data_IF_129078618991
#
_entry.id   IF_129078618991
#
_cell.length_a   1.000
_cell.length_b   1.000
_cell.length_c   1.000
_cell.angle_alpha   90.00
_cell.angle_beta   90.00
_cell.angle_gamma   90.00
#
_symmetry.space_group_name_H-M   'P 1'
#
loop_
_entity.id
_entity.type
_entity.pdbx_description
1 polymer ?
#
# COMPACT_ATOMS: atom_id res chain seq x y z
N UNK A 1 12.05 21.92 -5.84
CA UNK A 1 11.50 23.61 -4.85
C UNK A 1 11.24 24.35 -5.98
N UNK A 2 12.37 24.40 -7.00
CA UNK A 2 12.39 25.10 -8.47
C UNK A 2 10.81 25.17 -9.19
N UNK A 3 10.41 23.84 -9.72
CA UNK A 3 9.52 23.54 -10.33
C UNK A 3 7.94 23.89 -9.15
N UNK A 4 8.00 23.21 -8.28
CA UNK A 4 7.04 23.48 -7.25
C UNK A 4 6.50 25.14 -7.15
N UNK A 5 7.48 26.58 -6.97
CA UNK A 5 7.57 27.62 -7.33
C UNK A 5 7.23 28.38 -8.56
N UNK A 6 7.29 27.41 -9.41
CA UNK A 6 6.92 27.84 -11.08
C UNK A 6 5.96 27.11 -11.67
N UNK A 7 5.13 25.96 -11.08
CA UNK A 7 3.53 26.01 -11.01
C UNK A 7 2.76 26.41 -9.59
N UNK A 8 3.54 27.36 -8.43
CA UNK A 8 2.91 28.23 -7.66
C UNK A 8 2.26 27.47 -6.79
N UNK A 9 3.09 26.19 -6.60
CA UNK A 9 2.85 25.25 -4.99
C UNK A 9 3.80 25.91 -3.67
N UNK A 10 3.31 26.52 -2.59
CA UNK A 10 4.37 26.60 -1.85
C UNK A 10 4.41 25.74 -0.38
N UNK A 11 3.99 24.47 -0.74
CA UNK A 11 4.07 23.40 -0.01
C UNK A 11 3.99 22.45 -0.52
N UNK A 12 5.29 21.42 -0.10
CA UNK A 12 5.44 20.18 -0.96
C UNK A 12 5.15 19.12 0.27
N UNK A 13 4.46 17.86 -0.16
CA UNK A 13 4.62 16.49 0.61
C UNK A 13 5.70 15.66 0.16
N UNK A 14 7.25 16.16 0.79
CA UNK A 14 8.17 15.29 0.83
C UNK A 14 9.48 16.24 1.28
N UNK A 15 10.32 15.88 1.61
CA UNK A 15 11.04 14.33 1.49
C UNK A 15 10.44 13.39 2.35
N UNK A 16 10.35 12.44 1.99
CA UNK A 16 10.48 11.00 3.19
C UNK A 16 11.57 11.15 3.38
N UNK A 17 11.51 10.61 4.93
CA UNK A 17 12.87 10.59 5.21
C UNK A 17 12.48 8.98 6.60
N UNK A 18 11.66 8.11 6.19
CA UNK A 18 10.97 6.65 7.54
C UNK A 18 12.61 6.01 6.63
N UNK A 19 12.83 4.77 7.97
CA UNK A 19 13.65 4.04 7.66
C UNK A 19 13.70 2.65 7.19
N UNK A 20 14.17 2.86 5.54
CA UNK A 20 13.93 1.41 5.04
C UNK A 20 14.47 -0.01 5.18
N UNK A 21 14.04 -0.33 6.31
CA UNK A 21 14.39 -1.89 7.28
C UNK A 21 13.96 -3.28 6.72
N UNK A 22 13.22 -3.22 6.03
CA UNK A 22 12.79 -4.27 5.46
C UNK A 22 12.56 -4.04 4.22
N UNK A 23 12.89 -4.74 3.31
CA UNK A 23 13.05 -4.71 1.77
C UNK A 23 11.59 -4.83 0.83
N UNK A 24 10.37 -5.80 2.13
CA UNK A 24 8.59 -5.31 1.86
C UNK A 24 8.14 -4.38 2.32
N UNK A 25 8.60 -3.61 2.73
CA UNK A 25 8.17 -2.52 3.36
C UNK A 25 6.70 -1.37 2.38
N UNK A 26 7.19 -1.59 0.77
CA UNK A 26 6.23 -1.10 0.20
C UNK A 26 6.55 0.35 -0.27
N UNK A 27 7.37 1.43 0.44
CA UNK A 27 7.91 2.48 0.05
C UNK A 27 9.30 3.04 0.47
N UNK A 28 10.07 1.58 0.12
CA UNK A 28 11.59 1.81 0.23
C UNK A 28 11.76 2.42 -1.02
N UNK A 29 11.47 2.65 -2.03
CA UNK A 29 11.70 3.38 -3.18
C UNK A 29 11.89 5.55 -2.88
N UNK A 30 11.41 5.48 -2.05
CA UNK A 30 11.02 7.06 -1.22
C UNK A 30 12.00 7.18 -0.39
N UNK A 31 12.45 6.58 0.14
CA UNK A 31 13.44 6.18 1.37
C UNK A 31 14.75 6.76 1.01
N UNK A 32 15.55 6.95 2.08
CA UNK A 32 16.76 7.62 1.26
C UNK A 32 17.96 6.66 1.57
N UNK A 33 18.02 6.22 3.54
CA UNK A 33 18.99 5.18 3.64
C UNK A 33 18.56 4.32 4.75
N UNK A 34 18.96 3.53 5.43
CA UNK A 34 18.81 3.10 6.58
C UNK A 34 19.72 3.54 7.64
N UNK A 35 20.69 4.43 7.19
CA UNK A 35 21.65 5.12 8.55
C UNK A 35 21.12 6.42 8.44
N UNK A 36 20.50 6.85 9.64
CA UNK A 36 19.65 7.53 10.39
C UNK A 36 20.52 8.97 10.11
N UNK A 37 21.78 8.83 10.51
CA UNK A 37 22.68 10.26 9.98
C UNK A 37 22.79 10.60 8.85
N UNK A 38 22.92 9.89 7.59
CA UNK A 38 23.00 10.07 6.44
C UNK A 38 21.66 10.30 5.88
N UNK A 39 20.66 9.95 6.61
CA UNK A 39 19.36 10.29 6.19
C UNK A 39 18.53 11.26 6.65
N UNK A 40 19.22 12.05 7.91
CA UNK A 40 19.47 13.09 8.52
C UNK A 40 19.97 14.45 7.50
N UNK A 41 21.39 14.05 7.53
CA UNK A 41 21.71 14.92 6.47
C UNK A 41 21.16 15.52 5.51
N UNK A 42 21.01 14.49 4.27
CA UNK A 42 20.20 14.55 2.93
C UNK A 42 18.89 15.51 3.58
N UNK A 43 18.10 14.92 4.07
CA UNK A 43 16.57 15.57 4.80
C UNK A 43 17.29 16.76 4.56
N UNK A 44 18.22 17.04 5.98
CA UNK A 44 18.61 18.68 5.88
C UNK A 44 19.02 19.45 4.74
N UNK A 45 19.46 18.79 3.73
CA UNK A 45 19.79 19.62 2.50
C UNK A 45 18.56 20.22 1.71
N UNK A 46 18.14 18.69 1.45
CA UNK A 46 16.88 18.90 0.21
C UNK A 46 15.89 20.10 0.98
N UNK A 47 15.47 20.13 2.52
CA UNK A 47 14.99 20.84 3.34
C UNK A 47 15.30 22.40 3.05
N UNK A 48 16.69 22.94 3.14
CA UNK A 48 17.14 24.29 2.76
C UNK A 48 17.16 24.47 1.53
N UNK A 49 17.46 23.29 0.47
CA UNK A 49 17.46 23.64 -1.01
C UNK A 49 15.81 24.16 -1.05
N UNK A 50 14.79 23.85 -0.36
CA UNK A 50 13.43 23.78 -0.35
C UNK A 50 12.85 25.60 -0.30
N UNK A 51 13.61 25.34 1.17
CA UNK A 51 13.10 26.80 1.66
C UNK A 51 13.82 28.25 0.73
N UNK A 52 15.09 27.47 0.50
CA UNK A 52 16.14 29.33 -0.19
C UNK A 52 14.92 29.25 -1.44
N UNK A 53 14.05 28.36 -2.07
CA UNK A 53 13.45 28.50 -3.17
C UNK A 53 11.19 29.13 -3.03
N UNK A 54 11.74 29.36 -1.28
CA UNK A 54 10.41 29.98 -0.84
C UNK A 54 9.70 28.89 -0.80
N UNK A 55 9.80 27.65 -1.03
CA UNK A 55 8.81 26.55 -0.82
C UNK A 55 9.38 25.26 0.35
N UNK A 56 8.01 25.52 1.33
CA UNK A 56 8.14 24.37 2.49
C UNK A 56 7.98 23.57 2.63
N UNK A 57 8.89 22.36 3.08
CA UNK A 57 8.20 20.63 2.48
C UNK A 57 7.80 20.72 3.88
N UNK A 58 6.79 19.41 3.80
CA UNK A 58 6.09 18.66 4.96
C UNK A 58 6.81 17.22 4.92
N UNK A 59 8.11 17.52 5.45
CA UNK A 59 9.00 16.04 6.42
C UNK A 59 7.96 15.17 6.42
N UNK A 60 7.83 14.17 5.73
CA UNK A 60 7.42 13.16 6.22
C UNK A 60 7.63 11.50 6.35
N UNK A 61 7.28 10.60 6.82
CA UNK A 61 6.05 10.48 7.81
C UNK A 61 5.91 10.49 9.34
N UNK A 62 6.06 11.55 9.88
CA UNK A 62 6.55 11.26 11.18
C UNK A 62 5.20 10.98 12.24
N UNK A 63 5.91 9.75 13.06
CA UNK A 63 6.60 9.11 12.98
C UNK A 63 6.80 7.49 12.73
N UNK A 64 7.69 7.01 12.47
CA UNK A 64 8.05 5.17 12.21
C UNK A 64 6.79 4.71 11.40
N UNK A 65 6.80 4.97 10.46
CA UNK A 65 5.91 4.97 9.40
C UNK A 65 6.71 3.47 8.28
N UNK A 66 7.29 2.29 8.96
CA UNK A 66 8.25 2.02 8.07
C UNK A 66 7.81 0.67 7.26
N UNK A 67 6.62 0.60 7.29
CA UNK A 67 5.86 -0.89 6.21
C UNK A 67 4.46 -0.04 6.16
N UNK A 68 4.33 -0.12 5.12
CA UNK A 68 3.16 0.11 4.47
C UNK A 68 1.59 -0.65 4.93
N UNK A 69 2.08 -2.17 4.74
CA UNK A 69 1.15 -3.31 4.95
C UNK A 69 0.42 -3.07 6.70
N UNK A 70 -0.41 -2.84 6.78
CA UNK A 70 -1.77 -2.70 7.90
C UNK A 70 -0.83 -1.31 8.38
N UNK A 71 -0.51 -0.52 8.43
CA UNK A 71 -0.20 0.68 8.45
C UNK A 71 -1.06 1.45 9.16
N UNK A 72 -2.61 1.34 9.07
CA UNK A 72 -3.51 1.81 9.99
C UNK A 72 -3.72 1.46 10.99
N UNK A 73 -3.66 0.16 11.34
CA UNK A 73 -3.91 -1.32 12.30
C UNK A 73 -2.68 -1.41 13.04
N UNK A 74 -1.72 -1.04 12.88
CA UNK A 74 -0.10 -1.18 13.53
C UNK A 74 0.11 -0.68 14.52
N UNK A 75 0.61 -0.84 15.72
CA UNK A 75 1.16 -0.49 16.66
C UNK A 75 2.49 -0.66 17.01
N UNK A 76 3.42 0.19 16.86
CA UNK A 76 4.89 0.38 16.64
C UNK A 76 5.31 0.57 18.25
N UNK A 77 6.26 -0.48 18.62
CA UNK A 77 6.94 -0.52 20.02
C UNK A 77 8.02 -0.52 20.05
N UNK A 78 8.97 0.28 20.49
CA UNK A 78 10.52 0.27 20.58
C UNK A 78 10.84 1.14 21.65
N UNK A 79 12.26 0.90 21.69
CA UNK A 79 12.62 1.52 22.84
C UNK A 79 13.00 3.21 22.73
N UNK A 80 12.60 3.81 23.85
CA UNK A 80 13.01 5.33 23.59
C UNK A 80 14.47 5.58 22.56
N UNK A 81 15.38 4.89 23.21
CA UNK A 81 16.58 4.97 22.71
C UNK A 81 17.23 5.09 21.38
N UNK A 82 15.92 3.68 20.68
CA UNK A 82 15.93 3.47 18.84
C UNK A 82 15.08 4.35 18.29
N UNK A 83 14.12 4.66 19.21
CA UNK A 83 13.28 5.84 18.50
C UNK A 83 13.75 7.17 18.63
N UNK A 84 14.69 7.45 19.43
CA UNK A 84 15.44 8.72 19.62
C UNK A 84 16.77 9.08 18.04
N UNK A 85 17.31 8.10 18.35
CA UNK A 85 19.02 7.86 18.20
C UNK A 85 18.85 7.12 16.44
N UNK A 86 17.50 6.48 16.01
CA UNK A 86 17.40 5.99 14.98
C UNK A 86 16.43 6.37 13.99
N UNK A 87 14.95 6.44 14.63
CA UNK A 87 13.79 6.57 13.87
C UNK A 87 13.37 8.27 13.84
N UNK A 88 13.60 8.93 14.68
CA UNK A 88 13.75 10.38 14.84
C UNK A 88 14.57 11.06 14.09
N UNK A 89 15.79 10.25 14.27
CA UNK A 89 17.05 11.44 13.71
C UNK A 89 16.74 11.92 12.36
N UNK A 90 16.33 11.69 11.44
CA UNK A 90 16.19 12.29 10.08
C UNK A 90 15.47 13.43 10.16
N UNK A 91 14.56 13.49 11.69
CA UNK A 91 13.45 14.46 11.04
C UNK A 91 13.68 15.85 12.32
N UNK A 92 15.03 15.37 13.20
CA UNK A 92 15.61 16.23 14.41
C UNK A 92 16.64 17.04 13.28
N UNK A 93 17.50 16.77 12.54
CA UNK A 93 18.04 16.94 11.08
C UNK A 93 17.49 17.94 10.38
N UNK A 94 16.05 17.44 9.91
CA UNK A 94 15.34 18.32 9.17
C UNK A 94 15.20 19.71 9.98
N UNK A 95 14.61 19.83 11.35
CA UNK A 95 14.12 21.03 11.70
C UNK A 95 14.64 21.36 12.89
N UNK A 96 16.12 20.79 12.76
CA UNK A 96 17.36 21.66 13.59
C UNK A 96 18.41 22.31 12.77
N UNK A 97 18.50 21.73 11.55
CA UNK A 97 19.80 21.59 10.85
C UNK A 97 19.32 22.10 9.14
N UNK A 98 18.17 21.81 8.53
CA UNK A 98 17.27 21.85 7.36
C UNK A 98 16.44 23.05 7.58
N UNK A 99 16.14 23.33 9.09
CA UNK A 99 15.00 24.80 9.48
C UNK A 99 13.51 24.37 9.42
N UNK A 100 13.11 22.85 8.92
CA UNK A 100 11.62 22.81 8.23
C UNK A 100 10.90 23.22 9.04
N UNK A 101 9.58 23.98 8.26
CA UNK A 101 8.04 24.90 8.79
C UNK A 101 7.40 23.85 8.38
N UNK A 102 7.27 22.66 7.68
CA UNK A 102 6.43 21.52 7.25
C UNK A 102 6.74 20.27 8.16
N UNK A 103 5.95 19.55 8.48
CA UNK A 103 6.17 18.39 8.84
C UNK A 103 4.46 17.80 8.88
N UNK A 104 5.04 16.06 8.46
CA UNK A 104 3.65 15.56 7.98
C UNK A 104 4.10 14.29 8.89
N UNK A 105 2.67 14.25 9.74
CA UNK A 105 2.60 13.29 10.87
C UNK A 105 1.75 11.56 10.22
N UNK A 106 2.22 10.89 10.63
CA UNK A 106 2.33 9.32 10.25
C UNK A 106 1.02 8.71 10.33
N UNK A 107 0.56 7.31 9.91
CA UNK A 107 -0.78 7.21 9.88
C UNK A 107 -0.83 5.44 11.28
N UNK A 108 0.79 5.59 11.53
CA UNK A 108 0.78 4.22 12.17
C UNK A 108 0.33 4.57 13.58
N UNK A 109 0.59 3.62 14.83
CA UNK A 109 0.29 4.17 16.32
C UNK A 109 2.06 4.41 17.07
N UNK A 110 2.63 5.05 17.55
CA UNK A 110 3.64 4.95 18.25
C UNK A 110 3.30 4.28 19.90
N UNK A 111 3.35 3.36 20.11
CA UNK A 111 2.90 2.57 21.57
C UNK A 111 1.09 2.39 20.75
N UNK A 112 0.46 2.52 21.95
CA UNK A 112 -0.92 2.38 21.77
C UNK A 112 -1.28 3.71 21.10
N UNK A 113 -0.90 4.81 20.67
CA UNK A 113 -1.56 6.43 20.56
C UNK A 113 -0.95 6.13 19.27
N UNK A 114 -1.90 6.91 18.09
CA UNK A 114 -1.77 7.57 16.67
C UNK A 114 -0.78 8.69 16.76
N UNK A 115 0.13 8.40 15.62
CA UNK A 115 1.44 9.67 15.90
C UNK A 115 1.08 11.07 15.60
N UNK A 116 -0.20 11.17 15.11
CA UNK A 116 -0.70 12.36 14.82
C UNK A 116 -1.24 12.77 16.27
N UNK A 117 -2.16 12.19 16.75
CA UNK A 117 -2.49 12.49 18.33
C UNK A 117 -1.27 12.07 19.22
N UNK A 118 -0.46 12.19 19.22
CA UNK A 118 0.60 11.70 20.11
C UNK A 118 1.42 12.89 20.58
N UNK A 119 1.21 13.58 21.85
CA UNK A 119 1.05 14.90 22.21
C UNK A 119 3.14 14.52 22.83
N UNK A 120 3.42 13.71 23.18
CA UNK A 120 5.01 13.16 22.84
C UNK A 120 5.68 13.65 21.85
N UNK A 121 4.89 13.22 20.77
CA UNK A 121 5.87 13.15 19.66
C UNK A 121 5.48 14.46 19.12
N UNK A 122 4.60 15.20 19.05
CA UNK A 122 4.01 16.25 18.57
C UNK A 122 4.63 18.14 19.30
N UNK A 123 4.08 17.53 19.83
CA UNK A 123 4.28 18.71 20.82
C UNK A 123 5.71 18.59 22.13
N UNK A 124 6.10 18.05 22.78
CA UNK A 124 6.85 17.74 23.79
C UNK A 124 8.88 17.40 22.97
N UNK A 125 8.54 16.27 22.24
CA UNK A 125 9.62 16.50 21.34
C UNK A 125 10.01 17.29 19.92
N UNK A 126 8.87 17.58 19.10
CA UNK A 126 9.31 18.07 17.95
C UNK A 126 9.10 19.71 18.02
N UNK A 127 8.15 20.20 19.25
CA UNK A 127 8.27 21.42 19.59
C UNK A 127 9.10 22.16 20.42
N UNK A 128 8.87 21.15 21.74
CA UNK A 128 9.64 22.09 22.72
C UNK A 128 11.27 21.46 22.99
N UNK A 129 11.13 20.67 22.53
CA UNK A 129 12.84 19.92 22.55
C UNK A 129 13.63 20.33 20.99
N UNK A 130 12.93 20.09 20.11
CA UNK A 130 13.83 20.61 19.07
C UNK A 130 13.24 21.81 18.31
N UNK A 131 12.43 22.54 18.91
CA UNK A 131 11.80 24.36 18.72
C UNK A 131 11.13 24.13 17.17
N UNK A 132 10.57 23.33 16.95
CA UNK A 132 9.72 23.19 15.80
C UNK A 132 9.10 24.19 15.74
N UNK A 133 8.07 25.22 14.46
CA UNK A 133 7.48 26.20 15.02
C UNK A 133 6.68 26.47 13.72
N UNK A 134 6.62 25.63 12.68
CA UNK A 134 6.36 25.66 11.31
C UNK A 134 4.66 24.55 11.75
N UNK A 135 3.98 24.67 10.65
CA UNK A 135 2.75 23.47 10.76
C UNK A 135 2.86 21.98 10.60
N UNK A 136 1.99 21.19 11.06
CA UNK A 136 1.96 19.69 11.19
C UNK A 136 0.88 19.83 10.53
N UNK A 137 0.32 18.83 9.25
CA UNK A 137 -0.51 18.22 8.60
C UNK A 137 -0.21 16.77 8.61
N UNK A 138 -1.25 16.34 9.14
CA UNK A 138 -1.62 14.66 8.96
C UNK A 138 -1.34 14.26 7.89
N UNK A 139 -1.41 12.98 7.56
CA UNK A 139 -1.24 11.80 6.56
C UNK A 139 -2.93 12.13 6.35
N UNK A 140 -3.23 11.12 5.13
CA UNK A 140 -4.20 11.67 4.95
C UNK A 140 -5.66 10.89 5.55
N UNK A 141 -6.44 11.89 6.27
CA UNK A 141 -7.42 11.90 7.25
C UNK A 141 -8.78 11.30 6.40
N UNK A 142 -8.95 10.25 7.01
CA UNK A 142 -10.48 9.47 6.50
C UNK A 142 -11.56 9.85 7.11
N UNK A 143 -11.10 10.15 8.04
CA UNK A 143 -11.81 9.67 9.44
C UNK A 143 -12.19 8.59 9.92
N UNK A 144 -10.85 7.47 9.71
CA UNK A 144 -11.41 6.48 10.12
C UNK A 144 -11.45 6.36 11.90
N UNK A 145 -11.59 5.44 12.15
CA UNK A 145 -12.06 5.59 13.92
C UNK A 145 -10.97 5.58 15.24
N UNK A 146 -9.52 5.09 14.13
CA UNK A 146 -8.60 5.49 15.82
C UNK A 146 -8.07 7.06 15.39
N UNK A 147 -8.13 7.57 13.80
CA UNK A 147 -7.91 9.34 14.03
C UNK A 147 -8.55 9.96 14.80
N UNK A 148 -8.44 10.02 16.09
CA UNK A 148 -9.70 10.72 16.29
C UNK A 148 -8.73 12.77 16.24
N UNK A 149 -9.46 13.60 15.34
CA UNK A 149 -9.45 14.92 15.43
C UNK A 149 -9.37 15.43 17.02
N UNK A 150 -9.94 15.31 17.34
CA UNK A 150 -10.16 16.06 19.14
C UNK A 150 -8.91 16.00 19.69
N UNK A 151 -7.99 14.87 19.49
CA UNK A 151 -6.56 14.06 19.85
C UNK A 151 -6.02 14.86 19.17
N UNK A 152 -5.95 14.84 17.74
CA UNK A 152 -4.55 15.40 17.74
C UNK A 152 -4.83 17.05 17.47
N UNK A 153 -5.59 17.47 17.82
CA UNK A 153 -5.72 18.88 18.16
C UNK A 153 -4.78 19.47 19.47
N UNK A 154 -5.47 18.51 20.43
CA UNK A 154 -5.02 18.78 21.88
C UNK A 154 -3.06 18.09 21.82
N UNK A 155 -2.69 16.99 20.58
CA UNK A 155 -1.41 16.69 20.76
C UNK A 155 -0.85 17.76 20.29
N UNK A 156 -1.47 19.22 19.57
CA UNK A 156 -0.40 19.75 18.54
C UNK A 156 -0.30 19.73 17.40
N UNK A 157 -1.64 18.71 16.36
CA UNK A 157 -1.72 18.87 15.19
C UNK A 157 -2.24 20.50 14.55
N UNK A 158 -1.81 20.64 13.43
CA UNK A 158 -2.39 22.33 13.31
C UNK A 158 -3.28 21.67 11.79
N UNK A 159 -3.30 20.81 10.86
CA UNK A 159 -4.03 20.67 9.81
C UNK A 159 -4.33 19.01 9.47
N UNK A 160 -5.75 18.81 9.00
CA UNK A 160 -5.88 18.05 8.75
C UNK A 160 -6.24 17.45 7.56
N UNK A 161 -5.26 16.70 7.19
CA UNK A 161 -5.61 16.60 5.30
C UNK A 161 -6.91 15.87 4.41
N UNK A 162 -8.25 15.95 4.72
CA UNK A 162 -9.41 15.39 4.20
C UNK A 162 -9.28 15.58 2.90
N UNK A 163 -10.12 14.42 2.39
CA UNK A 163 -10.48 14.75 1.29
C UNK A 163 -11.75 15.17 0.45
N UNK A 164 -12.04 16.03 -0.28
CA UNK A 164 -13.66 16.46 -0.95
C UNK A 164 -14.69 15.78 -0.36
N UNK A 165 -15.59 15.88 0.57
CA UNK A 165 -16.87 15.23 0.77
C UNK A 165 -16.57 14.34 1.85
N UNK A 166 -15.21 14.28 2.41
CA UNK A 166 -14.73 13.24 3.98
C UNK A 166 -15.94 14.56 4.95
N UNK A 167 -17.27 13.39 5.13
CA UNK A 167 -17.37 13.88 6.42
C UNK A 167 -16.60 13.66 7.68
N UNK A 168 -15.66 14.29 7.97
CA UNK A 168 -14.87 14.06 9.25
C UNK A 168 -15.57 14.92 10.24
N UNK A 169 -15.39 14.27 11.61
CA UNK A 169 -15.33 15.19 12.95
C UNK A 169 -14.94 16.44 12.25
N UNK A 170 -16.39 17.34 12.68
CA UNK A 170 -16.19 18.57 12.87
C UNK A 170 -15.93 19.33 14.27
N UNK A 171 -15.64 20.45 13.89
CA UNK A 171 -15.04 21.34 15.52
C UNK A 171 -16.44 21.46 15.87
N UNK A 172 -17.07 20.96 15.87
CA UNK A 172 -19.04 21.86 16.19
C UNK A 172 -18.79 21.00 17.87
N UNK A 173 -19.00 21.79 18.82
CA UNK A 173 -19.72 22.06 19.92
C UNK A 173 -18.03 21.83 20.81
N UNK A 174 -16.87 22.13 20.33
CA UNK A 174 -15.58 22.62 21.04
C UNK A 174 -15.46 23.97 20.95
N UNK A 175 -15.78 24.61 20.28
CA UNK A 175 -16.38 26.18 20.15
C UNK A 175 -16.31 27.29 21.43
N UNK A 176 -16.87 26.55 22.65
CA UNK A 176 -16.82 26.86 23.66
C UNK A 176 -15.83 26.26 24.75
N UNK A 177 -14.63 25.44 24.44
CA UNK A 177 -13.96 24.96 25.54
C UNK A 177 -12.60 25.67 25.24
N UNK A 178 -12.03 26.28 26.29
CA UNK A 178 -10.83 27.33 26.23
C UNK A 178 -9.73 26.49 25.73
N UNK A 179 -9.25 25.09 26.64
CA UNK A 179 -7.99 24.58 25.93
C UNK A 179 -8.37 24.38 24.49
N UNK A 180 -9.44 24.05 23.91
CA UNK A 180 -9.30 23.87 22.51
C UNK A 180 -9.24 24.93 21.44
N UNK A 181 -9.67 26.30 22.04
CA UNK A 181 -9.30 27.38 21.19
C UNK A 181 -8.39 28.16 21.90
N UNK A 182 -7.58 27.47 22.53
CA UNK A 182 -6.19 27.77 22.86
C UNK A 182 -5.17 26.90 21.77
N UNK A 183 -5.50 25.76 21.38
CA UNK A 183 -4.97 24.52 20.68
C UNK A 183 -4.91 25.70 19.42
N UNK A 184 -6.29 25.57 18.73
CA UNK A 184 -6.31 26.12 17.66
C UNK A 184 -5.78 27.52 17.67
N UNK A 185 -5.96 28.40 18.24
CA UNK A 185 -4.94 29.93 17.75
C UNK A 185 -3.67 29.40 17.72
N UNK A 186 -2.96 28.60 18.76
CA UNK A 186 -1.45 27.98 18.41
C UNK A 186 -1.72 27.65 17.09
N UNK A 187 -2.20 26.51 16.38
CA UNK A 187 -2.67 25.70 15.25
C UNK A 187 -2.84 27.07 14.02
N UNK A 188 -3.01 28.11 14.10
CA UNK A 188 -3.50 29.44 13.53
C UNK A 188 -1.96 29.81 13.51
N UNK A 189 -1.45 29.98 14.73
CA UNK A 189 0.19 30.55 14.34
C UNK A 189 1.17 29.62 14.04
N UNK A 190 0.81 28.48 13.85
CA UNK A 190 2.17 27.43 13.08
C UNK A 190 2.07 27.56 11.63
N UNK A 191 0.86 26.95 11.31
CA UNK A 191 0.04 27.94 10.03
C UNK A 191 0.69 29.36 9.30
N UNK A 192 0.96 30.45 9.93
CA UNK A 192 0.78 31.71 9.72
C UNK A 192 2.46 31.91 9.35
N UNK A 193 3.17 31.25 10.50
CA UNK A 193 4.53 31.15 10.61
C UNK A 193 4.86 30.06 9.38
N UNK A 194 4.99 28.79 8.74
CA UNK A 194 4.70 28.72 7.67
C UNK A 194 4.72 29.38 7.09
N UNK A 195 3.44 29.73 6.35
CA UNK A 195 3.06 30.87 4.90
C UNK A 195 3.89 31.87 5.39
N UNK A 196 4.22 32.63 6.21
CA UNK A 196 5.34 33.87 6.62
C UNK A 196 6.71 33.58 5.43
N UNK A 197 7.19 32.65 5.36
CA UNK A 197 7.95 31.86 4.84
C UNK A 197 8.05 31.39 3.24
N UNK A 198 7.19 31.89 2.92
CA UNK A 198 6.88 31.40 1.60
C UNK A 198 7.47 32.00 0.37
N UNK A 199 7.96 31.85 -1.16
CA UNK A 199 7.76 32.75 -2.23
C UNK A 199 6.68 33.71 -2.05
N UNK A 200 5.64 33.57 -2.09
CA UNK A 200 4.54 34.43 -2.38
C UNK A 200 4.62 35.63 -1.59
N UNK A 201 4.97 35.15 -0.15
CA UNK A 201 5.05 36.70 0.87
C UNK A 201 6.11 36.98 0.43
N UNK A 202 7.36 36.72 0.38
CA UNK A 202 8.46 37.59 -0.15
C UNK A 202 8.59 37.94 -1.59
N UNK A 203 7.69 38.02 -2.53
CA UNK A 203 7.50 38.47 -3.81
C UNK A 203 6.33 39.45 -3.79
N UNK A 204 5.39 39.54 -2.43
CA UNK A 204 4.54 40.48 -2.07
C UNK A 204 5.24 41.36 -1.50
N UNK A 205 6.08 41.36 -1.06
CA UNK A 205 6.84 42.18 0.19
C UNK A 205 7.54 43.08 -0.94
N UNK A 206 6.55 44.65 -1.32
CA UNK A 206 6.52 45.49 -1.76
C UNK A 206 6.16 46.51 -0.34
N UNK A 207 7.24 46.96 -0.33
CA UNK A 207 7.55 48.32 1.18
C UNK A 207 6.08 49.32 1.17
N UNK A 208 4.93 49.25 0.64
CA UNK A 208 3.94 49.79 0.44
C UNK A 208 3.11 49.44 1.29
N UNK A 209 2.56 49.41 2.75
CA UNK A 209 1.85 49.53 3.50
C UNK A 209 0.35 48.81 3.31
N UNK A 210 0.10 48.68 1.57
CA UNK A 210 -1.40 47.73 1.57
C UNK A 210 -1.63 46.47 1.05
N UNK A 211 -0.65 45.75 1.21
CA UNK A 211 -0.64 44.35 0.83
C UNK A 211 -1.67 43.35 0.64
N UNK A 212 -2.31 43.69 1.60
CA UNK A 212 -3.51 42.79 1.92
C UNK A 212 -4.96 42.95 1.41
N UNK A 213 -5.36 44.34 1.40
CA UNK A 213 -6.01 44.90 -0.02
C UNK A 213 -6.03 44.54 -1.49
N UNK A 214 -4.75 44.87 -1.73
CA UNK A 214 -4.53 44.84 -3.02
C UNK A 214 -4.71 43.59 -4.05
N UNK A 215 -4.59 42.43 -3.03
CA UNK A 215 -4.54 41.20 -3.97
C UNK A 215 -5.19 40.39 -3.40
N UNK A 216 -6.37 40.55 -2.77
CA UNK A 216 -7.96 39.50 -3.07
C UNK A 216 -8.76 39.93 -3.92
N UNK A 217 -8.31 41.53 -4.05
CA UNK A 217 -9.35 41.97 -5.37
C UNK A 217 -8.49 41.56 -7.07
N UNK A 218 -7.12 41.36 -6.69
CA UNK A 218 -6.14 41.07 -7.77
C UNK A 218 -6.36 38.98 -8.15
N UNK A 219 -6.80 38.58 -7.09
CA UNK A 219 -7.39 37.25 -7.59
C UNK A 219 -8.31 37.21 -8.27
N UNK A 220 -7.82 37.70 -9.58
CA UNK A 220 -8.84 37.34 -10.71
C UNK A 220 -8.59 35.49 -10.40
N UNK A 221 -9.47 34.60 -9.83
CA UNK A 221 -10.08 33.31 -10.67
C UNK A 221 -9.33 33.26 -12.23
N UNK A 222 -7.86 32.79 -12.10
CA UNK A 222 -7.22 32.60 -13.53
C UNK A 222 -8.21 31.12 -13.76
N UNK A 223 -8.71 31.26 -14.53
CA UNK A 223 -9.65 30.81 -15.32
C UNK A 223 -8.86 29.79 -15.83
N UNK A 224 -8.90 28.30 -15.27
CA UNK A 224 -8.33 27.11 -15.23
C UNK A 224 -8.67 27.27 -17.00
N UNK A 225 -7.46 27.69 -17.78
CA UNK A 225 -7.55 27.58 -19.19
C UNK A 225 -7.27 25.83 -19.42
N UNK A 226 -8.35 25.10 -19.65
CA UNK A 226 -8.12 23.68 -19.54
C UNK A 226 -7.26 23.76 -20.68
N UNK A 227 -5.58 22.96 -20.18
CA UNK A 227 -4.56 23.05 -21.04
C UNK A 227 -5.11 22.51 -22.38
N UNK A 228 -5.05 22.48 -23.44
CA UNK A 228 -5.54 22.02 -24.84
C UNK A 228 -4.69 20.60 -25.30
N UNK A 229 -3.73 20.14 -24.64
CA UNK A 229 -3.31 19.09 -24.55
C UNK A 229 -4.02 17.84 -22.92
N UNK A 230 -4.59 18.19 -22.61
CA UNK A 230 -5.33 17.25 -21.08
C UNK A 230 -6.55 16.61 -22.34
N UNK A 231 -7.22 16.96 -23.12
CA UNK A 231 -8.11 15.92 -23.86
C UNK A 231 -7.42 15.19 -24.43
N UNK A 232 -6.04 15.55 -25.18
CA UNK A 232 -5.78 14.73 -25.84
C UNK A 232 -4.76 13.54 -24.88
N UNK A 233 -4.21 13.81 -24.19
CA UNK A 233 -3.44 12.42 -23.21
C UNK A 233 -4.79 12.05 -22.85
N UNK A 234 -6.10 12.38 -22.10
CA UNK A 234 -7.22 11.66 -21.98
C UNK A 234 -7.68 10.53 -23.50
N UNK A 235 -7.65 11.02 -24.66
CA UNK A 235 -8.00 10.81 -25.39
C UNK A 235 -6.65 9.37 -25.96
N UNK A 236 -5.47 10.01 -25.40
CA UNK A 236 -4.70 8.84 -25.86
C UNK A 236 -4.11 7.47 -24.44
N UNK A 237 -4.80 7.99 -23.57
CA UNK A 237 -4.89 6.59 -22.63
C UNK A 237 -6.37 6.23 -22.53
N UNK A 238 -7.26 6.71 -23.20
CA UNK A 238 -8.48 5.58 -23.21
C UNK A 238 -8.07 5.06 -24.84
N UNK A 239 -7.47 5.08 -25.62
CA UNK A 239 -6.99 4.12 -26.67
C UNK A 239 -6.09 3.00 -26.06
N UNK A 240 -5.24 3.27 -25.29
CA UNK A 240 -3.82 2.46 -24.62
C UNK A 240 -4.87 1.80 -23.65
N UNK A 241 -5.90 1.95 -22.92
CA UNK A 241 -6.53 1.11 -22.11
C UNK A 241 -7.36 0.09 -22.72
N UNK A 242 -8.32 0.96 -23.45
CA UNK A 242 -8.74 0.00 -24.55
C UNK A 242 -8.59 -1.21 -25.46
N UNK A 243 -7.11 -0.62 -25.78
CA UNK A 243 -6.13 -1.71 -26.47
C UNK A 243 -5.80 -2.89 -26.11
N UNK A 244 -5.06 -2.32 -24.38
CA UNK A 244 -5.24 -3.23 -23.78
C UNK A 244 -5.99 -4.68 -23.28
N UNK A 245 -7.11 -3.71 -23.22
CA UNK A 245 -8.54 -4.38 -22.82
C UNK A 245 -8.67 -5.33 -23.73
N UNK A 246 -8.60 -5.29 -24.91
CA UNK A 246 -9.17 -6.03 -26.12
C UNK A 246 -7.66 -6.97 -26.82
N UNK A 247 -5.99 -6.60 -26.04
CA UNK A 247 -5.34 -7.74 -26.09
C UNK A 247 -5.73 -8.64 -24.92
N UNK A 248 -6.04 -8.29 -24.16
CA UNK A 248 -5.88 -9.09 -22.81
C UNK A 248 -7.14 -10.10 -23.10
N UNK A 249 -8.26 -9.55 -23.67
CA UNK A 249 -9.78 -10.12 -23.78
C UNK A 249 -9.18 -11.50 -25.04
N UNK A 250 -8.26 -11.50 -26.05
CA UNK A 250 -8.24 -12.18 -26.67
C UNK A 250 -6.94 -13.40 -26.39
N UNK A 251 -5.96 -13.05 -25.28
CA UNK A 251 -5.38 -13.85 -24.73
C UNK A 251 -5.83 -14.43 -23.88
N UNK A 252 -7.06 -13.89 -22.80
CA UNK A 252 -7.78 -14.56 -22.66
C UNK A 252 -8.82 -15.79 -23.24
N UNK A 253 -9.33 -15.86 -24.42
CA UNK A 253 -9.80 -16.44 -25.10
C UNK A 253 -9.06 -17.44 -25.57
N UNK A 254 -7.64 -17.13 -26.08
CA UNK A 254 -6.69 -18.22 -26.30
C UNK A 254 -6.50 -19.57 -25.37
N UNK A 255 -6.06 -18.82 -24.08
CA UNK A 255 -6.28 -19.59 -23.07
C UNK A 255 -7.18 -20.53 -22.88
N UNK A 256 -8.87 -20.06 -22.95
CA UNK A 256 -9.23 -20.76 -22.53
C UNK A 256 -9.35 -22.17 -23.95
N UNK A 257 -9.48 -21.80 -25.26
CA UNK A 257 -9.43 -22.40 -26.17
C UNK A 257 -8.15 -23.48 -26.14
N UNK A 258 -7.08 -23.12 -25.27
CA UNK A 258 -6.13 -24.15 -25.14
C UNK A 258 -6.18 -25.19 -24.09
N UNK A 259 -6.98 -24.72 -23.10
CA UNK A 259 -7.54 -25.46 -21.75
C UNK A 259 -8.35 -26.71 -22.43
N UNK A 260 -9.22 -26.04 -23.15
CA UNK A 260 -10.49 -27.24 -23.66
C UNK A 260 -9.94 -28.15 -24.54
N UNK A 261 -8.60 -27.77 -25.68
CA UNK A 261 -7.84 -28.90 -25.94
C UNK A 261 -7.34 -29.87 -25.21
N UNK A 262 -6.61 -29.41 -23.94
CA UNK A 262 -5.64 -30.14 -23.01
C UNK A 262 -6.84 -31.19 -22.79
N UNK A 263 -8.11 -30.50 -22.58
CA UNK A 263 -9.20 -31.42 -21.48
C UNK A 263 -9.39 -32.49 -22.14
N UNK A 264 -9.66 -32.46 -23.54
CA UNK A 264 -10.23 -33.24 -24.66
C UNK A 264 -9.06 -34.53 -25.20
N UNK A 265 -7.82 -33.90 -25.22
CA UNK A 265 -6.81 -35.02 -25.05
C UNK A 265 -6.61 -35.88 -24.02
N UNK A 266 -6.94 -35.36 -22.84
CA UNK A 266 -6.90 -36.19 -21.73
C UNK A 266 -8.00 -37.12 -21.44
N UNK A 267 -8.90 -36.36 -22.02
CA UNK A 267 -10.43 -37.12 -22.17
C UNK A 267 -10.33 -38.54 -23.03
N UNK A 268 -9.37 -38.40 -24.23
CA UNK A 268 -9.44 -39.43 -25.16
C UNK A 268 -8.25 -40.45 -24.75
N UNK A 269 -7.14 -39.83 -23.73
CA UNK A 269 -6.01 -40.44 -23.12
C UNK A 269 -6.68 -41.56 -22.55
N UNK A 270 -7.35 -41.05 -21.85
CA UNK A 270 -8.20 -41.63 -20.20
C UNK A 270 -9.66 -42.95 -20.99
N UNK A 271 -9.98 -42.17 -22.23
CA UNK A 271 -10.68 -43.78 -22.86
C UNK A 271 -9.97 -44.59 -23.67
N UNK A 272 -8.77 -44.31 -24.00
CA UNK A 272 -7.90 -45.22 -24.60
C UNK A 272 -7.19 -46.42 -23.50
N UNK A 273 -6.65 -45.66 -22.38
CA UNK A 273 -6.19 -46.54 -21.39
C UNK A 273 -7.22 -47.13 -20.85
N UNK A 274 -8.65 -47.00 -20.59
CA UNK A 274 -9.62 -47.76 -20.11
C UNK A 274 -10.02 -49.10 -20.91
N UNK A 275 -10.48 -48.61 -22.50
CA UNK A 275 -10.21 -49.94 -23.28
C UNK A 275 -9.08 -50.82 -23.46
N UNK A 276 -7.56 -50.73 -23.35
CA UNK A 276 -6.79 -51.25 -23.09
C UNK A 276 -6.74 -52.18 -21.82
N UNK A 277 -7.29 -51.72 -20.63
CA UNK A 277 -7.37 -52.13 -19.71
C UNK A 277 -8.33 -53.21 -19.57
N UNK A 278 -9.53 -53.06 -19.97
CA UNK A 278 -10.99 -54.10 -20.54
C UNK A 278 -10.21 -55.18 -21.46
N UNK A 279 -9.42 -55.21 -22.42
CA UNK A 279 -8.96 -55.62 -23.32
C UNK A 279 -7.73 -57.02 -22.73
N UNK A 280 -7.16 -56.72 -21.79
CA UNK A 280 -6.09 -57.42 -20.97
C UNK A 280 -6.88 -58.16 -19.82
N UNK A 281 -7.76 -57.40 -19.62
CA UNK A 281 -9.02 -58.65 -18.68
C UNK A 281 -9.70 -59.60 -19.29
N UNK A 282 -10.53 -59.43 -19.99
CA UNK A 282 -10.90 -60.25 -20.82
C UNK A 282 -9.82 -61.34 -21.41
N UNK A 283 -9.09 -61.06 -22.15
CA UNK A 283 -7.04 -62.14 -22.44
C UNK A 283 -7.11 -63.12 -21.09
N UNK A 284 -7.18 -62.55 -20.16
CA UNK A 284 -6.96 -62.98 -18.68
C UNK A 284 -8.11 -63.63 -18.49
N UNK A 285 -8.91 -63.38 -18.90
CA UNK A 285 -10.17 -64.24 -18.38
C UNK A 285 -10.44 -65.35 -19.30
N UNK A 286 -10.19 -65.24 -20.52
CA UNK A 286 -10.10 -66.28 -21.60
C UNK A 286 -9.14 -67.54 -21.34
N UNK A 287 -7.83 -66.84 -20.83
CA UNK A 287 -7.03 -67.72 -20.82
C UNK A 287 -7.16 -68.93 -19.64
N UNK A 288 -7.95 -68.29 -18.45
CA UNK A 288 -8.24 -68.73 -17.25
C UNK A 288 -9.70 -69.65 -17.76
N UNK A 289 -10.15 -69.53 -18.78
CA UNK A 289 -11.48 -70.47 -19.11
C UNK A 289 -11.02 -71.52 -19.72
N UNK A 290 -9.75 -71.55 -20.72
CA UNK A 290 -8.97 -72.50 -21.57
C UNK A 290 -8.06 -73.20 -20.19
N UNK A 291 -7.87 -72.77 -18.92
CA UNK A 291 -7.01 -73.88 -18.21
C UNK A 291 -8.31 -74.52 -17.82
N UNK A 292 -9.67 -73.93 -17.19
CA UNK A 292 -10.83 -74.65 -16.15
C UNK A 292 -10.90 -75.94 -17.68
N UNK A 293 -11.09 -75.67 -18.85
CA UNK A 293 -11.86 -76.55 -19.29
C UNK A 293 -11.06 -77.86 -19.71
N UNK A 294 -9.23 -77.80 -19.59
CA UNK A 294 -8.23 -78.33 -19.60
C UNK A 294 -8.53 -79.10 -18.21
N UNK A 295 -8.90 -78.79 -17.57
CA UNK A 295 -9.05 -79.57 -15.93
C UNK A 295 -10.07 -80.76 -15.91
N UNK A 296 -11.49 -79.87 -16.68
CA UNK A 296 -12.58 -80.82 -16.82
C UNK A 296 -12.72 -81.78 -17.26
N UNK A 297 -11.58 -81.83 -18.82
CA UNK A 297 -11.43 -82.70 -19.68
C UNK A 297 -10.30 -83.98 -18.73
N UNK A 298 -9.56 -83.52 -18.30
CA UNK A 298 -8.96 -84.35 -17.55
C UNK A 298 -9.58 -84.87 -16.37
N UNK A 299 -10.38 -84.14 -15.63
CA UNK A 299 -11.05 -84.96 -14.63
C UNK A 299 -12.35 -85.54 -15.02
N UNK A 300 -12.84 -85.36 -16.26
CA UNK A 300 -13.64 -86.36 -17.41
C UNK A 300 -13.09 -87.79 -17.74
N UNK A 301 -11.65 -88.01 -18.60
CA UNK A 301 -11.04 -88.63 -18.12
C UNK A 301 -10.65 -89.65 -17.03
N UNK A 302 -10.51 -89.36 -15.86
CA UNK A 302 -10.24 -89.82 -14.55
C UNK A 302 -11.41 -90.20 -14.34
N UNK A 303 -12.57 -89.88 -14.07
CA UNK A 303 -14.41 -90.76 -14.01
C UNK A 303 -14.23 -91.78 -14.93
N UNK A 304 -13.44 -91.62 -16.54
CA UNK A 304 -13.96 -92.63 -17.35
C UNK A 304 -13.01 -93.96 -16.87
N UNK A 305 -12.04 -93.60 -16.34
CA UNK A 305 -10.91 -94.89 -15.86
C UNK A 305 -11.43 -94.84 -14.76
N UNK A 306 -12.31 -94.65 -14.04
CA UNK A 306 -12.57 -95.24 -12.56
C UNK A 306 -13.94 -95.95 -12.96
N UNK A 307 -14.96 -95.76 -14.08
CA UNK A 307 -16.08 -96.25 -14.38
C UNK A 307 -15.47 -97.46 -14.87
N UNK A 308 -14.36 -97.84 -15.35
CA UNK A 308 -14.09 -98.53 -16.49
C UNK A 308 -13.39 -99.81 -15.50
N UNK A 309 -12.79 -99.21 -14.38
CA UNK A 309 -11.99 -100.29 -13.46
C UNK A 309 -13.54 -100.57 -12.43
N UNK A 310 -14.31 -99.74 -11.99
CA UNK A 310 -15.56 -100.23 -11.38
C UNK A 310 -16.04 -101.54 -11.98
N UNK A 311 -16.06 -101.64 -13.15
CA UNK A 311 -17.00 -102.54 -14.39
C UNK A 311 -16.64 -104.00 -14.47
N UNK A 312 -15.61 -104.12 -14.20
CA UNK A 312 -14.53 -105.26 -14.34
C UNK A 312 -14.60 -106.03 -12.83
N UNK A 313 -14.71 -105.07 -11.65
CA UNK A 313 -14.90 -105.82 -10.58
C UNK A 313 -15.76 -106.29 -10.36
N UNK A 314 -17.60 -106.19 -10.93
CA UNK A 314 -18.67 -106.48 -11.02
C UNK A 314 -18.57 -107.76 -12.09
N UNK A 315 -17.59 -108.38 -12.60
CA UNK A 315 -18.06 -109.48 -13.55
C UNK A 315 -17.18 -110.58 -12.69
N UNK A 316 -16.61 -110.22 -11.64
CA UNK A 316 -16.07 -111.84 -10.93
C UNK A 316 -16.71 -112.18 -9.66
N UNK A 317 -17.89 -111.95 -9.88
CA UNK A 317 -18.69 -112.81 -8.92
C UNK A 317 -19.77 -113.97 -9.55
#
# INVERSE_FOLDING_TARGET
>A
AAEAKNTGVDGWYAPTCNMPRNPFAGRNSEYISEDPLFSGKSVAEVTKGCIANGVYPYVKHFAVNDSEAGRSEKYTWLTEQSLREIYLKPFEYAVKVGKATGIMTSFNRVGAVWAGGNYALTTQILRNEWGFRGATVTDYYAGSGYMKMKQGVYAGQDIFLTGMGTKGETFGGNSSNPTFISQARKACKNIMFSFCNTYYQSATHDSSNDIIKTNIDKISVVEAVFPWWIPLLVGIDLVVVGGLGVWTFFLMKKKQLVEEEIVEESREKKKFISKKKLREEIDNLLQTNQELELQIKLLQDKLTKYESKSSKSKGEK
#
